data_IF_592024556364
#
_entry.id   IF_592024556364
#
_cell.length_a   1.000
_cell.length_b   1.000
_cell.length_c   1.000
_cell.angle_alpha   90.00
_cell.angle_beta   90.00
_cell.angle_gamma   90.00
#
_symmetry.space_group_name_H-M   'P 1'
#
loop_
_entity.id
_entity.type
_entity.pdbx_description
1 polymer ?
#
# COMPACT_ATOMS: atom_id res chain seq x y z
N UNK A 1 -9.10 -2.64 -13.82
CA UNK A 1 -7.20 -3.07 -13.22
C UNK A 1 -7.14 -1.80 -12.82
N UNK A 2 -7.26 -0.35 -12.95
CA UNK A 2 -7.01 0.90 -12.38
C UNK A 2 -7.18 0.55 -11.02
N UNK A 3 -8.27 -0.15 -10.42
CA UNK A 3 -9.19 0.02 -9.14
C UNK A 3 -8.07 -0.75 -8.16
N UNK A 4 -7.64 -1.52 -8.66
CA UNK A 4 -6.47 -2.11 -7.62
C UNK A 4 -5.13 -1.57 -7.31
N UNK A 5 -5.13 -0.48 -7.79
CA UNK A 5 -4.02 0.79 -7.70
C UNK A 5 -4.29 1.40 -6.08
N UNK A 6 -5.12 1.47 -5.98
CA UNK A 6 -5.37 2.42 -4.80
C UNK A 6 -5.29 1.27 -2.82
N UNK A 7 -5.74 -0.07 -3.66
CA UNK A 7 -5.68 -1.10 -2.44
C UNK A 7 -4.17 -1.60 -2.57
N UNK A 8 -3.57 -1.08 -3.50
CA UNK A 8 -2.26 -1.95 -3.34
C UNK A 8 -1.32 -0.87 -2.86
N UNK A 9 -1.61 0.46 -2.79
CA UNK A 9 -0.45 1.35 -2.19
C UNK A 9 -0.80 0.76 -0.57
N UNK A 10 -1.60 0.77 0.23
CA UNK A 10 -1.88 0.36 1.31
C UNK A 10 -1.02 -0.52 1.95
N UNK A 11 -0.97 -1.67 1.36
CA UNK A 11 0.04 -2.75 1.75
C UNK A 11 1.37 -2.66 1.34
N UNK A 12 1.86 -1.64 0.65
CA UNK A 12 3.34 -1.16 0.28
C UNK A 12 4.00 -0.26 1.08
N UNK A 13 4.87 -0.57 1.73
CA UNK A 13 6.19 0.53 2.09
C UNK A 13 7.18 1.24 0.96
N UNK A 14 7.01 2.33 1.17
CA UNK A 14 8.60 2.70 0.54
C UNK A 14 9.96 3.41 1.39
N UNK A 15 10.91 2.58 1.23
CA UNK A 15 11.58 2.52 1.50
C UNK A 15 12.73 3.97 0.55
N UNK A 16 12.75 5.10 1.46
CA UNK A 16 13.38 6.20 0.87
C UNK A 16 14.48 6.57 0.69
N UNK A 17 15.22 6.29 -0.65
CA UNK A 17 16.70 6.65 -1.01
C UNK A 17 16.85 8.11 -1.71
N UNK A 18 16.58 8.54 -2.94
CA UNK A 18 16.95 9.29 -3.41
C UNK A 18 15.83 10.68 -3.35
N UNK A 19 14.86 9.90 -3.51
CA UNK A 19 13.33 10.61 -2.67
C UNK A 19 12.51 11.10 -4.39
N UNK A 20 12.94 10.28 -5.38
CA UNK A 20 12.63 11.19 -6.59
C UNK A 20 11.27 10.50 -7.20
N UNK A 21 11.05 9.52 -6.88
CA UNK A 21 9.69 8.55 -7.47
C UNK A 21 8.91 8.57 -6.24
N UNK A 22 9.22 8.38 -4.85
CA UNK A 22 8.58 8.27 -3.67
C UNK A 22 7.30 9.48 -3.09
N UNK A 23 6.02 9.48 -3.30
CA UNK A 23 4.78 10.44 -3.34
C UNK A 23 5.24 10.50 -2.00
N UNK A 24 5.43 12.09 -1.83
CA UNK A 24 5.55 12.84 -0.26
C UNK A 24 4.16 12.62 0.53
N UNK A 25 2.90 12.59 -0.64
CA UNK A 25 1.63 12.65 -0.09
C UNK A 25 1.06 11.07 0.12
N UNK A 26 1.22 10.10 -1.06
CA UNK A 26 0.67 9.14 -1.21
C UNK A 26 0.93 7.79 -1.25
N UNK A 27 2.40 7.55 -0.75
CA UNK A 27 3.41 6.64 -0.51
C UNK A 27 3.46 6.49 1.07
N UNK A 28 3.81 5.12 1.28
CA UNK A 28 3.85 4.68 2.77
C UNK A 28 5.32 4.77 3.08
N UNK A 29 5.82 5.99 3.01
CA UNK A 29 7.62 6.06 3.22
C UNK A 29 7.71 6.63 4.98
N UNK A 30 6.78 6.80 5.52
CA UNK A 30 6.77 7.06 7.02
C UNK A 30 6.23 5.95 7.62
N UNK A 31 6.30 5.49 8.99
CA UNK A 31 5.20 5.06 10.03
C UNK A 31 4.08 5.31 10.45
N UNK A 32 3.43 6.63 10.17
CA UNK A 32 2.40 7.37 10.07
C UNK A 32 1.52 7.09 9.12
N UNK A 33 1.97 5.92 7.81
CA UNK A 33 1.34 6.11 6.50
C UNK A 33 0.97 6.98 6.02
N UNK A 34 -0.14 7.01 4.95
CA UNK A 34 0.01 7.96 3.99
C UNK A 34 -0.28 9.86 4.80
N UNK A 35 0.12 10.41 3.69
CA UNK A 35 0.63 11.91 5.04
C UNK A 35 -0.77 12.17 4.67
N UNK A 36 -1.38 12.23 3.74
CA UNK A 36 -2.43 12.76 2.40
C UNK A 36 -3.62 12.41 3.83
N UNK A 37 -3.73 11.20 4.44
CA UNK A 37 -5.22 10.41 5.37
C UNK A 37 -4.59 11.28 6.58
N UNK A 38 -3.51 11.13 6.90
CA UNK A 38 -2.71 11.59 8.57
C UNK A 38 -3.52 13.82 8.57
N UNK A 39 -3.05 14.01 7.30
CA UNK A 39 -3.10 15.38 7.44
C UNK A 39 -3.90 16.13 6.97
N UNK A 40 -5.18 15.27 6.71
CA UNK A 40 -6.40 15.57 5.54
C UNK A 40 -5.81 16.56 4.13
N UNK A 41 -7.07 16.67 3.65
CA UNK A 41 -6.96 17.25 2.48
C UNK A 41 -6.37 18.62 2.04
N UNK A 42 -6.35 19.38 2.93
CA UNK A 42 -5.83 20.64 3.28
C UNK A 42 -4.39 20.84 3.93
N UNK A 43 -3.68 19.67 3.88
CA UNK A 43 -2.26 19.12 4.09
C UNK A 43 -1.38 19.49 3.15
N UNK A 44 -1.84 19.84 1.81
CA UNK A 44 -0.33 20.12 1.22
C UNK A 44 -0.54 21.51 0.77
N UNK A 45 -1.98 22.33 1.12
CA UNK A 45 -1.51 23.79 1.09
C UNK A 45 -0.97 24.31 2.75
N UNK A 46 -0.97 23.41 3.81
CA UNK A 46 -0.58 23.80 5.16
C UNK A 46 1.23 23.77 5.27
N UNK A 47 1.38 22.49 4.41
CA UNK A 47 3.05 22.47 4.56
C UNK A 47 3.57 22.81 3.28
N UNK A 48 2.70 23.75 2.23
CA UNK A 48 3.30 24.23 1.34
C UNK A 48 4.10 23.65 0.29
N UNK A 49 3.63 22.19 0.47
CA UNK A 49 4.09 20.83 -0.68
C UNK A 49 3.20 20.49 -1.49
N UNK A 50 3.62 20.52 -2.87
CA UNK A 50 2.28 20.38 -3.88
C UNK A 50 2.00 18.87 -3.53
N UNK A 51 0.46 18.65 -4.44
CA UNK A 51 -0.24 17.26 -4.27
C UNK A 51 0.82 15.89 -4.73
N UNK A 52 1.41 17.11 -5.92
CA UNK A 52 2.00 15.84 -7.32
C UNK A 52 3.32 15.71 -6.59
N UNK A 53 3.99 16.43 -5.17
CA UNK A 53 5.65 16.25 -5.04
C UNK A 53 5.86 15.31 -4.69
N UNK A 54 7.31 14.79 -4.53
CA UNK A 54 7.95 13.99 -4.85
C UNK A 54 8.67 13.75 -3.14
N UNK A 55 9.33 13.25 -2.34
CA UNK A 55 9.98 12.91 -0.80
C UNK A 55 11.12 14.11 -1.30
N UNK A 56 11.74 14.23 -2.19
CA UNK A 56 12.84 14.76 -2.49
C UNK A 56 12.37 16.59 -2.57
N UNK A 57 11.54 16.67 -3.45
CA UNK A 57 11.06 18.38 -3.00
C UNK A 57 10.37 18.45 -1.80
N UNK A 58 10.48 18.31 -0.76
CA UNK A 58 10.34 18.26 0.34
C UNK A 58 11.62 18.63 1.32
N UNK A 59 12.73 18.98 0.66
CA UNK A 59 13.77 19.12 1.31
C UNK A 59 14.52 19.73 0.17
N UNK A 60 15.61 20.97 1.10
CA UNK A 60 16.31 21.45 0.65
C UNK A 60 17.69 21.74 1.40
N UNK A 61 18.89 21.95 0.10
CA UNK A 61 20.13 21.44 0.72
C UNK A 61 20.66 20.58 2.04
N UNK A 62 19.98 19.59 1.58
CA UNK A 62 20.05 18.15 2.57
C UNK A 62 19.27 18.22 3.59
N UNK A 63 18.11 18.95 4.05
CA UNK A 63 17.62 19.36 4.98
C UNK A 63 16.20 19.27 4.27
N UNK A 64 14.98 18.95 5.05
CA UNK A 64 13.61 18.90 6.09
C UNK A 64 13.66 20.46 5.61
N UNK A 65 12.90 20.60 4.39
CA UNK A 65 11.94 22.08 4.24
C UNK A 65 10.83 22.00 4.32
N UNK A 66 10.28 22.55 5.66
CA UNK A 66 8.90 22.46 6.38
C UNK A 66 8.81 23.88 6.79
N UNK A 67 6.88 24.03 6.73
CA UNK A 67 6.70 25.28 7.57
C UNK A 67 6.40 25.02 9.00
N UNK A 68 6.55 25.83 10.16
CA UNK A 68 6.23 25.62 11.11
C UNK A 68 4.91 25.08 11.40
N UNK A 69 4.94 23.72 11.85
CA UNK A 69 3.43 23.27 12.28
C UNK A 69 2.41 23.94 12.56
N UNK A 70 1.23 23.84 12.52
CA UNK A 70 0.29 24.63 12.51
C UNK A 70 -1.37 23.35 12.88
N UNK A 71 -0.79 22.58 13.25
CA UNK A 71 -1.96 21.21 13.89
C UNK A 71 -0.52 20.12 14.34
N UNK A 72 -1.51 19.47 15.35
CA UNK A 72 -0.56 18.19 16.19
C UNK A 72 -0.34 16.99 15.06
N UNK A 73 -1.01 16.74 14.23
CA UNK A 73 -0.41 16.13 12.95
C UNK A 73 0.76 16.21 11.87
N UNK A 74 0.52 17.82 11.88
CA UNK A 74 1.91 18.31 11.42
C UNK A 74 3.41 18.39 12.20
N UNK A 75 3.14 18.34 13.52
CA UNK A 75 3.73 18.23 15.02
C UNK A 75 4.28 17.02 14.68
N UNK A 76 3.49 16.00 15.08
CA UNK A 76 3.96 14.85 14.94
C UNK A 76 4.83 14.07 13.06
N UNK A 77 4.32 14.95 12.34
CA UNK A 77 5.55 14.71 11.32
C UNK A 77 6.85 15.41 11.47
N UNK A 78 6.33 16.26 11.97
CA UNK A 78 7.97 16.97 11.34
C UNK A 78 9.16 16.16 13.13
N UNK A 79 9.00 15.80 13.95
CA UNK A 79 9.11 15.22 15.21
C UNK A 79 9.74 14.19 14.47
N UNK A 80 9.17 13.31 13.86
CA UNK A 80 9.28 11.81 13.12
C UNK A 80 10.39 12.10 11.78
N UNK A 81 10.59 13.28 11.29
CA UNK A 81 11.39 13.86 10.25
C UNK A 81 12.70 14.26 10.65
N UNK A 82 12.29 15.09 12.06
CA UNK A 82 13.99 15.34 12.73
C UNK A 82 14.99 14.10 13.70
N UNK A 83 14.03 13.35 14.40
CA UNK A 83 14.57 11.99 14.84
C UNK A 83 14.90 10.95 14.51
N UNK A 84 13.96 10.49 13.12
CA UNK A 84 14.16 9.09 12.55
C UNK A 84 14.14 8.71 11.33
N UNK A 85 13.67 9.60 10.78
CA UNK A 85 13.97 9.61 9.28
C UNK A 85 15.25 10.85 8.63
N UNK A 86 15.79 10.47 8.13
CA UNK A 86 16.98 11.17 7.47
C UNK A 86 16.46 11.70 6.18
N UNK A 87 16.99 12.86 5.68
CA UNK A 87 16.65 13.50 4.28
C UNK A 87 16.89 12.63 3.16
N UNK A 88 16.36 12.41 1.94
CA UNK A 88 16.45 11.89 1.06
C UNK A 88 18.30 12.47 0.20
N UNK A 89 18.64 11.21 0.10
CA UNK A 89 20.37 11.25 -0.08
C UNK A 89 20.45 10.88 -1.73
N UNK A 90 20.82 11.49 -2.72
CA UNK A 90 21.49 10.93 -4.39
C UNK A 90 22.33 9.78 -4.02
N UNK A 91 22.86 9.36 -2.47
CA UNK A 91 23.73 8.43 -2.89
C UNK A 91 23.54 6.96 -2.33
N UNK A 92 22.33 7.09 -1.78
CA UNK A 92 21.12 6.19 -1.63
C UNK A 92 20.40 4.93 -2.55
N UNK A 93 20.35 5.99 -3.98
CA UNK A 93 20.04 5.42 -4.79
C UNK A 93 18.87 5.52 -5.10
N UNK A 94 17.79 4.06 -5.78
CA UNK A 94 16.54 5.08 -6.14
C UNK A 94 15.36 4.60 -4.93
N UNK A 95 14.43 5.52 -4.98
CA UNK A 95 13.71 4.64 -3.92
C UNK A 95 12.86 3.28 -4.23
N UNK A 96 12.56 2.72 -3.17
CA UNK A 96 12.42 0.97 -3.13
C UNK A 96 11.29 0.71 -1.99
N UNK A 97 9.91 0.15 -3.09
CA UNK A 97 8.82 -0.28 -2.68
C UNK A 97 8.93 -1.75 -2.15
N UNK A 98 8.52 -1.67 -0.82
CA UNK A 98 8.30 -3.18 -0.43
C UNK A 98 7.09 -3.52 -0.23
N UNK A 99 6.57 -5.43 0.57
CA UNK A 99 5.39 -5.38 1.08
C UNK A 99 5.00 -5.32 2.18
N UNK A 100 4.49 -4.61 3.15
CA UNK A 100 4.68 -4.48 4.40
C UNK A 100 3.65 -5.68 5.11
N UNK A 101 4.17 -6.88 5.40
CA UNK A 101 3.79 -7.82 5.95
C UNK A 101 3.26 -8.64 5.06
N UNK A 102 3.77 -9.96 5.02
CA UNK A 102 3.50 -10.27 4.34
C UNK A 102 2.81 -11.73 5.21
N UNK A 103 1.96 -11.78 5.74
CA UNK A 103 0.92 -13.16 6.63
C UNK A 103 0.92 -13.77 5.33
N UNK A 104 0.96 -15.02 5.34
CA UNK A 104 0.24 -16.19 4.27
C UNK A 104 -0.50 -15.84 3.65
N UNK A 105 -1.61 -15.08 4.18
CA UNK A 105 -2.95 -14.31 3.32
C UNK A 105 -2.06 -13.67 1.98
N UNK A 106 -1.48 -12.50 2.66
CA UNK A 106 -1.08 -11.85 1.32
C UNK A 106 -0.65 -12.50 -0.22
N UNK A 107 0.03 -13.90 0.04
CA UNK A 107 0.03 -14.36 -1.53
C UNK A 107 -1.21 -15.27 -1.55
N UNK A 108 -2.20 -15.44 -0.91
CA UNK A 108 -3.32 -15.82 -1.56
C UNK A 108 -4.44 -15.04 -1.63
N UNK A 109 -4.26 -13.92 -1.23
CA UNK A 109 -4.55 -12.25 -1.56
C UNK A 109 -4.09 -12.16 -2.90
N UNK A 110 -2.88 -11.73 -2.80
CA UNK A 110 -2.20 -11.65 -4.39
C UNK A 110 -2.94 -12.77 -5.96
N UNK A 111 -2.64 -14.15 -5.04
CA UNK A 111 -3.39 -14.87 -6.62
C UNK A 111 -5.01 -14.69 -6.47
N UNK A 112 -5.47 -14.19 -5.62
CA UNK A 112 -6.93 -13.92 -5.46
C UNK A 112 -7.30 -12.91 -6.36
N UNK A 113 -6.56 -11.86 -6.59
CA UNK A 113 -6.73 -10.29 -6.87
C UNK A 113 -6.19 -11.08 -8.75
N UNK A 114 -5.32 -12.02 -8.57
CA UNK A 114 -4.79 -12.20 -9.73
C UNK A 114 -5.85 -13.01 -10.44
N UNK A 115 -6.88 -13.30 -9.93
CA UNK A 115 -7.87 -14.56 -10.07
C UNK A 115 -6.55 -15.78 -10.83
N UNK A 116 -6.20 -15.99 -9.42
CA UNK A 116 -5.19 -17.17 -9.32
C UNK A 116 -4.76 -18.39 -9.04
N UNK A 117 -5.89 -18.21 -7.89
CA UNK A 117 -6.30 -18.80 -6.48
C UNK A 117 -6.49 -20.61 -7.04
N UNK A 118 -5.76 -21.47 -6.50
CA UNK A 118 -6.23 -23.16 -6.58
C UNK A 118 -7.61 -23.54 -6.49
N UNK A 119 -8.45 -22.78 -6.48
CA UNK A 119 -10.05 -23.14 -6.54
C UNK A 119 -9.92 -24.41 -7.33
N UNK A 120 -10.71 -25.26 -6.59
CA UNK A 120 -11.39 -27.03 -7.04
C UNK A 120 -11.58 -26.88 -8.79
N UNK A 121 -12.40 -25.78 -9.10
CA UNK A 121 -12.95 -25.14 -10.33
C UNK A 121 -11.38 -25.17 -11.36
N UNK A 122 -10.03 -24.59 -11.25
CA UNK A 122 -9.08 -24.39 -11.43
C UNK A 122 -8.34 -26.04 -11.75
N UNK A 123 -8.05 -26.52 -10.16
CA UNK A 123 -7.44 -28.06 -10.13
C UNK A 123 -8.11 -28.98 -10.78
N UNK A 124 -8.92 -28.99 -11.45
CA UNK A 124 -10.09 -29.54 -12.20
C UNK A 124 -9.48 -29.50 -13.76
N UNK A 125 -9.19 -27.81 -14.23
CA UNK A 125 -8.99 -27.96 -15.56
C UNK A 125 -7.78 -28.03 -15.31
N UNK A 126 -6.57 -28.67 -14.38
CA UNK A 126 -5.56 -28.93 -14.50
C UNK A 126 -5.87 -30.78 -14.63
N UNK A 127 -6.61 -31.08 -14.58
CA UNK A 127 -6.91 -32.55 -14.53
C UNK A 127 -6.88 -33.22 -13.56
N UNK A 128 -6.61 -32.60 -12.61
CA UNK A 128 -7.20 -33.51 -11.02
C UNK A 128 -8.36 -33.43 -10.66
N UNK A 129 -8.44 -34.90 -9.76
CA UNK A 129 -9.84 -35.34 -9.70
C UNK A 129 -10.12 -35.28 -8.45
N UNK A 130 -10.58 -33.51 -8.07
CA UNK A 130 -10.82 -33.31 -6.96
C UNK A 130 -12.72 -32.84 -7.08
N UNK A 131 -13.04 -32.73 -5.68
CA UNK A 131 -14.74 -32.73 -5.92
C UNK A 131 -15.11 -31.05 -6.46
N UNK A 132 -15.88 -30.65 -7.23
CA UNK A 132 -16.47 -29.40 -7.85
C UNK A 132 -17.15 -28.88 -6.59
N UNK A 133 -17.71 -29.81 -5.29
CA UNK A 133 -18.35 -28.45 -3.98
C UNK A 133 -17.67 -27.16 -4.06
N UNK A 134 -18.15 -26.40 -3.00
CA UNK A 134 -17.48 -25.30 -2.55
C UNK A 134 -16.91 -26.15 -0.99
N UNK A 135 -16.05 -25.81 -0.56
CA UNK A 135 -14.87 -26.34 0.43
C UNK A 135 -16.01 -25.43 2.18
N UNK A 136 -16.15 -24.30 1.73
CA UNK A 136 -17.04 -23.72 2.63
C UNK A 136 -18.80 -24.14 3.18
N UNK A 137 -19.45 -24.03 1.75
CA UNK A 137 -20.54 -24.30 2.45
C UNK A 137 -21.19 -25.56 1.94
N UNK A 138 -20.18 -26.49 1.24
CA UNK A 138 -20.43 -27.72 0.68
C UNK A 138 -21.64 -27.51 -0.32
N UNK A 139 -21.86 -26.56 -0.84
CA UNK A 139 -23.48 -25.70 -1.56
C UNK A 139 -22.45 -25.30 -2.82
N UNK A 140 -23.20 -25.63 -4.30
CA UNK A 140 -22.60 -25.02 -5.44
C UNK A 140 -20.88 -25.39 -5.67
N UNK A 141 -20.57 -24.71 -7.13
CA UNK A 141 -19.60 -25.22 -7.67
C UNK A 141 -18.11 -24.21 -7.07
N UNK A 142 -17.33 -24.95 -6.80
CA UNK A 142 -15.75 -23.92 -6.01
C UNK A 142 -15.49 -23.01 -6.60
N UNK A 143 -15.55 -22.15 -7.43
CA UNK A 143 -15.41 -20.57 -7.95
C UNK A 143 -14.63 -19.40 -7.18
N UNK A 144 -13.92 -18.83 -8.19
CA UNK A 144 -13.70 -17.24 -7.52
C UNK A 144 -14.73 -16.74 -7.00
N UNK A 145 -15.59 -16.91 -8.23
CA UNK A 145 -16.62 -15.78 -7.56
C UNK A 145 -17.62 -16.06 -6.80
N UNK A 146 -17.73 -18.29 -6.50
CA UNK A 146 -18.57 -18.57 -5.69
C UNK A 146 -18.01 -18.05 -4.28
N UNK A 147 -16.54 -18.52 -4.08
CA UNK A 147 -15.61 -18.20 -2.75
C UNK A 147 -15.68 -16.96 -2.55
N UNK A 148 -15.76 -16.09 -2.93
CA UNK A 148 -15.85 -14.22 -2.76
C UNK A 148 -17.21 -13.77 -2.37
N UNK A 149 -18.20 -14.44 -3.27
CA UNK A 149 -19.37 -13.13 -3.55
C UNK A 149 -20.57 -13.93 -3.44
N UNK A 150 -20.97 -14.96 -3.22
CA UNK A 150 -22.12 -15.82 -3.37
C UNK A 150 -22.28 -17.12 -2.05
N UNK A 151 -20.81 -17.11 -1.80
CA UNK A 151 -20.76 -18.26 -0.65
C UNK A 151 -21.43 -17.01 0.49
N UNK A 152 -22.23 -18.30 1.48
CA UNK A 152 -23.27 -17.78 2.55
C UNK A 152 -22.10 -17.96 3.52
N UNK A 153 -20.86 -18.13 3.59
CA UNK A 153 -20.14 -17.90 4.30
C UNK A 153 -18.64 -17.58 4.48
N UNK A 154 -18.35 -17.09 3.42
CA UNK A 154 -17.39 -15.85 3.16
C UNK A 154 -17.91 -14.79 3.21
N UNK A 155 -19.00 -14.13 4.12
CA UNK A 155 -19.21 -13.16 4.46
C UNK A 155 -19.75 -12.85 6.06
#
# INVERSE_FOLDING_TARGET
MLQLKEYVREFMSCEVGDGRFASFWFDNWTDLGQLITLIGDNGPRLLRIRLDARVADATRLGSWHLPAARSDSAQELQIRLIDDIPPPNLNRGSDSFLWRHVPRFSFATWLALRNRLPTRDRLRGWGMDVPSSCLLCSNGLETHDHLFFSCPFSL
#
